data_IF_854441167300
#
_entry.id   IF_854441167300
#
_cell.length_a   1.000
_cell.length_b   1.000
_cell.length_c   1.000
_cell.angle_alpha   90.00
_cell.angle_beta   90.00
_cell.angle_gamma   90.00
#
_symmetry.space_group_name_H-M   'P 1'
#
loop_
_entity.id
_entity.type
_entity.pdbx_description
1 polymer ?
#
# COMPACT_ATOMS: atom_id res chain seq x y z
N UNK A 1 -1.11 5.15 -11.62
CA UNK A 1 -2.15 3.66 -11.09
C UNK A 1 -3.05 3.85 -10.76
N UNK A 2 -4.61 3.12 -11.29
CA UNK A 2 -5.41 3.31 -11.22
C UNK A 2 -6.71 2.60 -9.81
N UNK A 3 -7.39 3.55 -9.61
CA UNK A 3 -8.41 3.04 -8.38
C UNK A 3 -8.90 1.44 -8.71
N UNK A 4 -9.06 1.34 -10.25
CA UNK A 4 -9.89 0.08 -10.70
C UNK A 4 -8.79 -1.27 -9.72
N UNK A 5 -7.30 -0.97 -10.16
CA UNK A 5 -6.71 -2.18 -9.69
C UNK A 5 -6.48 -2.27 -7.81
N UNK A 6 -6.93 -0.78 -7.44
CA UNK A 6 -6.53 -1.34 -6.15
C UNK A 6 -8.36 -2.13 -5.52
N UNK A 7 -9.40 -1.48 -6.26
CA UNK A 7 -10.81 -2.47 -5.89
C UNK A 7 -10.47 -3.95 -6.29
N UNK A 8 -9.94 -4.34 -7.71
CA UNK A 8 -9.92 -5.39 -7.87
C UNK A 8 -9.55 -6.50 -6.55
N UNK A 9 -7.79 -5.76 -6.47
CA UNK A 9 -6.89 -6.42 -5.21
C UNK A 9 -7.80 -6.73 -3.81
N UNK A 10 -8.72 -5.34 -3.50
CA UNK A 10 -9.91 -6.18 -2.42
C UNK A 10 -10.64 -6.72 -2.54
N UNK A 11 -11.08 -6.77 -3.95
CA UNK A 11 -12.37 -7.91 -3.96
C UNK A 11 -11.52 -9.68 -3.70
N UNK A 12 -10.36 -9.30 -4.30
CA UNK A 12 -9.40 -10.43 -3.90
C UNK A 12 -9.37 -11.01 -2.52
N UNK A 13 -8.84 -10.06 -1.85
CA UNK A 13 -9.01 -10.04 -0.24
C UNK A 13 -10.31 -10.46 0.07
N UNK A 14 -11.28 -9.88 -0.64
CA UNK A 14 -12.39 -10.38 0.36
C UNK A 14 -12.68 -11.85 0.43
N UNK A 15 -12.61 -12.29 -1.11
CA UNK A 15 -13.00 -13.70 -1.86
C UNK A 15 -11.92 -14.73 -0.73
N UNK A 16 -10.42 -14.23 -0.56
CA UNK A 16 -9.73 -15.11 -0.57
C UNK A 16 -9.81 -15.28 1.28
N UNK A 17 -10.31 -14.16 1.95
CA UNK A 17 -10.72 -14.13 3.24
C UNK A 17 -11.88 -14.84 3.77
N UNK A 18 -12.75 -15.01 2.84
CA UNK A 18 -14.18 -16.10 3.34
C UNK A 18 -13.46 -17.93 3.35
N UNK A 19 -12.42 -17.92 2.41
CA UNK A 19 -11.65 -19.53 2.58
C UNK A 19 -11.12 -19.90 4.08
N UNK A 20 -10.73 -18.64 4.52
CA UNK A 20 -9.74 -19.04 5.71
C UNK A 20 -8.35 -20.04 5.71
N UNK A 21 -7.90 -20.52 4.15
CA UNK A 21 -6.78 -21.16 3.74
C UNK A 21 -5.51 -20.57 3.47
N UNK A 22 -5.91 -19.23 2.81
CA UNK A 22 -5.04 -18.22 1.91
C UNK A 22 -4.45 -17.11 2.87
N UNK A 23 -4.18 -17.52 4.31
CA UNK A 23 -4.00 -16.41 5.32
C UNK A 23 -3.19 -15.10 5.01
N UNK A 24 -1.48 -15.89 3.90
CA UNK A 24 -0.82 -15.01 3.38
C UNK A 24 -1.28 -14.36 1.84
N UNK A 25 -1.95 -15.20 1.77
CA UNK A 25 -2.73 -14.07 0.07
C UNK A 25 -3.82 -13.19 0.50
N UNK A 26 -4.60 -13.06 1.45
CA UNK A 26 -5.33 -12.00 2.23
C UNK A 26 -4.49 -10.68 2.78
N UNK A 27 -3.41 -10.95 3.49
CA UNK A 27 -2.75 -10.05 3.87
C UNK A 27 -2.17 -9.49 2.64
N UNK A 28 -1.27 -10.33 1.57
CA UNK A 28 -0.67 -9.90 0.22
C UNK A 28 -1.43 -9.12 -0.74
N UNK A 29 -2.85 -9.13 -0.88
CA UNK A 29 -3.74 -8.51 -1.60
C UNK A 29 -4.09 -6.92 -0.74
N UNK A 30 -4.51 -7.33 0.49
CA UNK A 30 -4.80 -5.99 1.58
C UNK A 30 -3.76 -4.91 1.40
N UNK A 31 -2.35 -5.31 0.91
CA UNK A 31 -1.20 -4.58 1.10
C UNK A 31 -1.39 -3.76 -0.59
N UNK A 32 -1.66 -4.77 -1.17
CA UNK A 32 -1.34 -4.17 -2.58
C UNK A 32 -2.41 -2.78 -3.38
N UNK A 33 -3.94 -3.95 -2.61
CA UNK A 33 -4.78 -2.51 -3.00
C UNK A 33 -4.66 -1.31 -1.78
N UNK A 34 -4.28 -1.11 -0.96
CA UNK A 34 -3.48 -0.26 -0.17
C UNK A 34 -2.39 0.58 -0.84
N UNK A 35 -1.66 -0.12 -1.52
CA UNK A 35 -0.51 0.37 -2.47
C UNK A 35 -1.46 1.39 -3.63
N UNK A 36 -2.14 0.69 -4.32
CA UNK A 36 -3.06 1.22 -5.36
C UNK A 36 -3.67 2.50 -5.05
N UNK A 37 -4.61 2.25 -3.67
CA UNK A 37 -5.19 3.55 -2.93
C UNK A 37 -4.69 4.76 -2.67
N UNK A 38 -3.39 4.27 -2.48
CA UNK A 38 -2.24 5.40 -1.60
C UNK A 38 -1.72 6.35 -2.94
N UNK A 39 -1.18 5.16 -4.03
CA UNK A 39 -0.68 6.63 -5.54
C UNK A 39 -1.44 6.87 -6.11
N UNK A 40 -2.90 6.31 -6.19
CA UNK A 40 -4.47 7.10 -7.17
C UNK A 40 -4.40 8.66 -5.98
N UNK A 41 -4.67 8.62 -5.23
CA UNK A 41 -5.32 9.23 -4.01
C UNK A 41 -3.72 10.26 -4.09
N UNK A 42 -2.04 10.21 -4.27
CA UNK A 42 -1.21 11.55 -4.19
C UNK A 42 -1.25 11.97 -6.16
N UNK A 43 -1.15 11.13 -6.63
CA UNK A 43 -1.02 11.64 -8.05
C UNK A 43 -2.18 12.02 -8.57
N UNK A 44 -1.90 12.77 -9.39
CA UNK A 44 -0.96 13.74 -9.99
C UNK A 44 -0.16 14.18 -8.49
N UNK A 45 0.69 14.89 -8.35
CA UNK A 45 1.57 15.25 -7.05
C UNK A 45 2.51 16.12 -8.12
N UNK A 46 2.25 17.35 -7.08
CA UNK A 46 2.84 18.85 -7.58
C UNK A 46 4.11 19.45 -6.40
N UNK A 47 5.43 19.63 -6.79
CA UNK A 47 6.28 19.85 -5.41
C UNK A 47 6.74 20.94 -6.09
N UNK A 48 6.64 22.54 -5.81
CA UNK A 48 6.86 23.15 -6.68
C UNK A 48 6.43 24.02 -8.16
N UNK A 49 7.56 23.93 -9.44
CA UNK A 49 6.61 24.44 -10.33
C UNK A 49 6.85 22.67 -11.17
N UNK A 50 6.92 21.53 -10.61
CA UNK A 50 7.54 20.49 -10.99
C UNK A 50 5.99 19.20 -10.76
N UNK A 51 5.04 18.83 -11.90
CA UNK A 51 4.26 17.82 -11.79
C UNK A 51 4.55 16.44 -12.26
N UNK A 52 4.20 15.40 -11.36
CA UNK A 52 4.81 14.22 -11.57
C UNK A 52 3.11 13.03 -11.73
N UNK A 53 2.80 12.75 -12.75
CA UNK A 53 1.56 12.11 -13.20
C UNK A 53 1.57 11.10 -12.49
N UNK A 54 2.06 10.67 -12.43
CA UNK A 54 2.20 8.87 -11.68
C UNK A 54 3.48 8.83 -10.90
N UNK A 55 3.77 7.78 -10.05
CA UNK A 55 4.56 7.21 -9.03
C UNK A 55 6.17 6.97 -9.78
N UNK A 56 5.78 6.31 -10.69
CA UNK A 56 7.33 5.35 -11.47
C UNK A 56 7.79 7.22 -11.83
N UNK A 57 7.04 8.23 -12.32
CA UNK A 57 7.96 9.15 -12.70
C UNK A 57 8.54 9.76 -11.84
N UNK A 58 7.97 9.83 -10.43
CA UNK A 58 8.18 10.82 -9.25
C UNK A 58 9.49 9.59 -8.61
N UNK A 59 8.89 8.28 -8.52
CA UNK A 59 10.37 7.68 -8.21
C UNK A 59 11.57 7.61 -9.10
N UNK A 60 11.39 7.62 -10.45
CA UNK A 60 12.76 7.75 -11.15
C UNK A 60 13.39 9.36 -11.13
N UNK A 61 12.24 10.36 -11.28
CA UNK A 61 13.02 11.48 -10.97
C UNK A 61 14.02 11.53 -9.24
N UNK A 62 13.53 11.22 -7.73
CA UNK A 62 13.76 10.41 -6.86
C UNK A 62 15.06 10.17 -6.98
N UNK A 63 15.57 9.06 -7.77
CA UNK A 63 16.44 7.87 -7.92
C UNK A 63 17.62 8.51 -8.29
N UNK A 64 17.05 9.08 -9.45
CA UNK A 64 18.75 10.28 -9.63
C UNK A 64 19.13 11.28 -9.11
N UNK A 65 18.32 11.81 -8.36
CA UNK A 65 18.18 13.02 -7.22
C UNK A 65 18.93 12.92 -5.98
N UNK A 66 18.67 11.56 -5.52
CA UNK A 66 19.34 11.06 -3.87
C UNK A 66 20.73 10.34 -4.37
N UNK A 67 21.60 10.84 -2.87
CA UNK A 67 22.72 10.23 -3.08
C UNK A 67 22.69 9.24 -2.44
N UNK A 68 21.64 8.61 -1.43
CA UNK A 68 21.63 7.39 -1.20
C UNK A 68 20.28 6.62 -1.90
N UNK A 69 20.97 4.98 -1.46
CA UNK A 69 20.00 3.78 -1.89
C UNK A 69 19.04 4.29 -1.63
N UNK A 70 17.92 3.99 -2.75
CA UNK A 70 15.99 4.39 -2.19
C UNK A 70 15.32 3.01 -3.21
N UNK A 71 13.83 2.81 -2.43
CA UNK A 71 13.06 1.80 -3.24
C UNK A 71 11.87 2.02 -3.13
N UNK A 72 11.06 1.96 -3.98
CA UNK A 72 9.52 2.13 -3.96
C UNK A 72 8.96 1.95 -2.82
N UNK A 73 8.97 1.26 -1.65
CA UNK A 73 7.97 1.15 -0.84
C UNK A 73 8.68 1.82 0.59
N UNK A 74 9.70 2.43 0.12
CA UNK A 74 10.18 3.69 1.38
C UNK A 74 9.57 4.58 0.59
N UNK A 75 9.72 5.55 -0.15
CA UNK A 75 9.12 6.23 -1.42
C UNK A 75 8.50 6.53 -0.45
N UNK A 76 7.31 5.82 -1.11
CA UNK A 76 5.86 5.34 -0.64
C UNK A 76 5.43 5.78 0.63
N UNK A 77 6.18 5.05 1.43
CA UNK A 77 5.70 5.31 3.09
C UNK A 77 6.28 6.71 3.50
N UNK A 78 7.45 7.33 2.58
CA UNK A 78 7.34 8.93 2.92
C UNK A 78 6.27 9.61 2.59
N UNK A 79 6.18 9.63 1.47
CA UNK A 79 4.62 10.04 0.87
C UNK A 79 3.35 9.88 1.62
N UNK A 80 3.05 8.81 1.89
CA UNK A 80 1.83 8.69 2.85
C UNK A 80 2.05 9.15 4.13
N UNK A 81 3.18 9.46 4.94
CA UNK A 81 3.01 10.27 6.02
C UNK A 81 3.58 11.49 5.65
N UNK A 82 3.79 12.48 4.30
CA UNK A 82 3.53 13.64 4.04
C UNK A 82 1.85 13.87 3.48
N UNK A 83 1.32 13.39 2.86
CA UNK A 83 0.25 13.42 2.45
C UNK A 83 -1.05 12.84 3.46
N UNK A 84 -0.70 11.59 4.14
CA UNK A 84 -1.74 10.91 4.80
C UNK A 84 -1.44 10.59 6.57
N UNK A 85 -0.58 11.21 7.00
CA UNK A 85 -0.01 10.99 8.10
C UNK A 85 -0.76 10.13 8.94
N UNK A 86 -2.23 10.43 9.50
CA UNK A 86 -3.16 9.81 10.15
C UNK A 86 -3.34 8.44 9.52
N UNK A 87 -3.34 8.19 8.11
CA UNK A 87 -3.20 6.58 7.87
C UNK A 87 -1.73 5.96 7.46
N UNK A 88 -0.61 6.80 7.65
CA UNK A 88 0.60 5.86 8.10
C UNK A 88 0.75 4.69 8.81
N UNK A 89 0.15 4.46 9.86
CA UNK A 89 0.18 2.97 11.09
C UNK A 89 -0.46 2.12 10.30
N UNK A 90 -1.53 2.43 9.59
CA UNK A 90 -2.30 1.20 8.73
C UNK A 90 -1.51 1.13 7.44
N UNK A 91 -0.79 1.64 6.66
CA UNK A 91 0.33 1.30 5.69
C UNK A 91 1.10 0.56 6.14
N UNK A 92 1.83 1.08 7.12
CA UNK A 92 3.17 0.41 7.46
C UNK A 92 2.92 -1.24 7.91
N UNK A 93 1.73 -1.14 8.84
CA UNK A 93 0.88 -2.35 9.00
C UNK A 93 1.02 -3.56 8.12
N UNK A 94 0.32 -2.96 6.73
CA UNK A 94 0.35 -3.71 5.72
C UNK A 94 1.18 -4.54 4.98
N UNK A 95 2.53 -2.76 4.95
CA UNK A 95 3.76 -3.41 3.72
C UNK A 95 4.52 -4.68 5.13
N UNK A 96 4.50 -4.81 6.47
CA UNK A 96 5.61 -5.39 6.76
C UNK A 96 4.42 -6.70 7.64
N UNK A 97 3.82 -6.85 6.88
CA UNK A 97 2.97 -8.15 7.52
C UNK A 97 3.18 -8.89 6.32
N UNK A 98 2.81 -8.00 4.97
CA UNK A 98 2.91 -8.73 3.67
C UNK A 98 4.33 -8.67 3.16
N UNK A 99 5.37 -8.37 3.74
CA UNK A 99 6.78 -8.56 3.55
C UNK A 99 7.42 -9.85 4.37
N UNK A 100 6.90 -9.94 5.94
CA UNK A 100 6.74 -11.02 6.34
C UNK A 100 5.81 -12.54 6.14
N UNK A 101 4.79 -12.17 5.52
CA UNK A 101 4.08 -13.15 4.95
C UNK A 101 4.85 -13.75 3.55
N UNK A 102 5.38 -13.07 2.80
CA UNK A 102 5.67 -13.37 1.37
C UNK A 102 7.28 -13.71 1.38
N UNK A 103 8.28 -13.36 2.58
CA UNK A 103 9.48 -13.38 2.52
C UNK A 103 10.22 -14.36 3.45
N UNK A 104 9.29 -14.42 4.99
CA UNK A 104 9.78 -15.21 5.92
C UNK A 104 8.88 -16.33 6.49
N UNK A 105 7.62 -16.59 6.29
CA UNK A 105 6.89 -17.07 7.00
C UNK A 105 5.58 -17.19 6.26
N UNK A 106 4.99 -17.85 4.87
CA UNK A 106 3.37 -18.04 4.35
C UNK A 106 2.61 -18.52 5.64
N UNK A 107 2.97 -18.95 6.45
CA UNK A 107 1.70 -19.20 7.70
C UNK A 107 1.37 -17.98 8.60
N UNK A 108 0.65 -17.89 8.05
CA UNK A 108 -0.19 -16.24 8.50
C UNK A 108 -1.77 -17.15 9.02
N UNK A 109 -1.91 -16.43 10.20
CA UNK A 109 -2.74 -16.81 11.25
C UNK A 109 -3.89 -16.12 10.26
N UNK A 110 -5.43 -16.36 10.79
CA UNK A 110 -6.59 -15.83 10.40
C UNK A 110 -6.81 -14.47 10.99
N UNK A 111 -6.06 -14.65 12.10
CA UNK A 111 -6.32 -13.41 13.26
C UNK A 111 -5.28 -12.24 12.46
N UNK A 112 -4.19 -12.41 12.20
CA UNK A 112 -3.91 -11.72 11.21
C UNK A 112 -4.14 -11.25 9.66
N UNK A 113 -4.34 -11.75 8.48
CA UNK A 113 -5.48 -12.05 7.90
C UNK A 113 -6.23 -10.67 8.03
N UNK A 114 -7.75 -10.93 8.87
CA UNK A 114 -8.59 -10.55 9.69
C UNK A 114 -8.46 -8.77 9.93
N UNK A 115 -7.14 -8.53 10.67
CA UNK A 115 -6.41 -7.65 11.09
C UNK A 115 -6.13 -6.76 9.75
N UNK A 116 -5.50 -7.50 8.49
CA UNK A 116 -4.83 -6.88 7.35
C UNK A 116 -6.11 -6.37 6.98
N UNK A 117 -7.15 -6.73 6.49
CA UNK A 117 -8.87 -6.31 6.10
C UNK A 117 -9.27 -5.00 6.90
N UNK A 118 -9.09 -5.26 7.84
CA UNK A 118 -9.48 -4.01 8.84
C UNK A 118 -8.86 -3.29 8.75
N UNK A 119 -7.31 -3.39 8.61
CA UNK A 119 -6.49 -2.23 8.21
C UNK A 119 -6.86 -0.99 6.96
N UNK A 120 -6.76 -2.11 6.17
CA UNK A 120 -7.07 -1.76 4.45
C UNK A 120 -8.49 -0.86 4.59
N UNK A 121 -9.55 -1.06 5.24
CA UNK A 121 -10.47 -0.62 5.57
C UNK A 121 -10.85 0.79 6.16
N UNK A 122 -9.83 0.27 7.56
CA UNK A 122 -9.63 2.07 7.61
C UNK A 122 -8.42 3.16 7.04
N UNK A 123 -7.61 2.07 6.46
CA UNK A 123 -7.20 2.76 5.61
C UNK A 123 -7.99 4.44 4.49
N UNK A 124 -8.10 3.53 4.04
CA UNK A 124 -9.26 3.48 2.98
C UNK A 124 -10.30 5.04 3.52
N UNK A 125 -10.30 5.48 4.68
CA UNK A 125 -11.00 6.03 5.67
C UNK A 125 -10.79 7.06 5.23
N UNK A 126 -9.42 7.31 5.53
CA UNK A 126 -8.71 7.91 5.70
C UNK A 126 -8.16 8.96 4.64
N UNK A 127 -8.29 8.36 2.95
CA UNK A 127 -7.96 8.83 1.72
C UNK A 127 -8.58 9.58 1.48
N UNK A 128 -9.86 9.25 1.32
CA UNK A 128 -11.40 9.80 1.10
C UNK A 128 -12.18 11.13 1.98
N UNK A 129 -10.43 12.28 2.24
CA UNK A 129 -11.01 13.49 2.78
C UNK A 129 -10.66 14.51 2.06
#
# INVERSE_FOLDING_TARGET
>A
MTKEHAEHNESACDFLLESEKYNDWVVTTAFYSALHFVQHEIFPLTIGDDTWENFDDYFAYRLKNESRTINKHSVTDELVKVHFNVALTNYRFLSDSCWNARYKRYKVSIDLAKAARRRLAQLKEFLTN
#
